data_IF_302732051104
#
_entry.id   IF_302732051104
#
_cell.length_a   1.000
_cell.length_b   1.000
_cell.length_c   1.000
_cell.angle_alpha   90.00
_cell.angle_beta   90.00
_cell.angle_gamma   90.00
#
_symmetry.space_group_name_H-M   'P 1'
#
loop_
_entity.id
_entity.type
_entity.pdbx_description
1 polymer ?
#
# COMPACT_ATOMS: atom_id res chain seq x y z
N UNK A 1 23.44 35.00 4.82
CA UNK A 1 22.61 33.74 3.87
C UNK A 1 23.35 32.50 3.69
N UNK A 2 22.73 31.75 4.07
CA UNK A 2 23.33 30.68 4.06
C UNK A 2 22.76 29.91 3.09
N UNK A 3 23.08 29.62 1.86
CA UNK A 3 22.03 28.51 0.90
C UNK A 3 22.79 27.52 0.94
N UNK A 4 22.04 26.47 1.35
CA UNK A 4 22.20 25.50 1.65
C UNK A 4 21.69 24.91 0.03
N UNK A 5 22.42 24.02 -0.57
CA UNK A 5 22.25 22.86 -1.48
C UNK A 5 21.67 21.94 -1.04
N UNK A 6 20.83 21.38 -1.14
CA UNK A 6 20.39 19.67 -1.14
C UNK A 6 20.43 19.14 -2.11
N UNK A 7 21.78 18.63 -2.39
CA UNK A 7 21.72 17.28 -3.64
C UNK A 7 21.07 16.09 -3.24
N UNK A 8 19.92 15.81 -4.00
CA UNK A 8 19.18 14.48 -3.87
C UNK A 8 19.74 13.73 -5.15
N UNK A 9 20.53 12.83 -5.20
CA UNK A 9 20.75 11.88 -5.84
C UNK A 9 19.87 10.65 -6.10
N UNK A 10 18.75 10.89 -6.69
CA UNK A 10 17.74 9.53 -6.97
C UNK A 10 17.41 9.88 -8.39
N UNK A 11 17.49 8.36 -9.36
CA UNK A 11 16.96 7.98 -10.13
C UNK A 11 15.63 8.64 -10.95
N UNK A 12 14.57 8.70 -10.06
CA UNK A 12 13.15 8.52 -9.98
C UNK A 12 13.04 9.90 -8.68
N UNK A 13 13.03 10.99 -9.09
CA UNK A 13 12.45 12.19 -8.30
C UNK A 13 10.94 12.86 -8.77
N UNK A 14 9.79 12.87 -7.73
CA UNK A 14 8.37 13.54 -8.44
C UNK A 14 8.26 14.30 -7.27
N UNK A 15 7.68 15.19 -7.79
CA UNK A 15 7.46 16.45 -6.61
C UNK A 15 6.12 17.04 -7.15
N UNK A 16 5.08 17.81 -6.29
CA UNK A 16 4.26 19.33 -6.88
C UNK A 16 4.39 19.73 -7.41
N UNK A 17 4.38 20.89 -8.49
CA UNK A 17 4.76 22.01 -9.04
C UNK A 17 4.58 22.82 -8.04
N UNK A 18 5.77 23.21 -7.47
CA UNK A 18 5.52 24.50 -6.58
C UNK A 18 5.27 25.85 -7.01
N UNK A 19 5.26 25.60 -8.80
CA UNK A 19 5.14 27.28 -9.01
C UNK A 19 3.63 27.09 -9.30
N UNK A 20 2.90 25.93 -9.69
CA UNK A 20 1.23 26.45 -9.93
C UNK A 20 0.44 25.92 -8.99
N UNK A 21 1.28 25.57 -7.71
CA UNK A 21 -0.29 24.75 -6.75
C UNK A 21 -0.73 23.56 -7.78
N UNK A 22 0.35 22.92 -8.36
CA UNK A 22 -0.34 21.91 -9.06
C UNK A 22 0.04 20.59 -8.49
N UNK A 23 -0.60 19.16 -8.47
CA UNK A 23 0.47 18.05 -8.57
C UNK A 23 0.76 17.17 -9.15
N UNK A 24 1.48 16.50 -8.94
CA UNK A 24 2.66 16.08 -9.96
C UNK A 24 2.75 14.27 -10.02
N UNK A 25 2.19 13.59 -10.44
CA UNK A 25 2.25 11.82 -10.25
C UNK A 25 2.34 11.28 -11.63
N UNK A 26 2.82 9.95 -11.16
CA UNK A 26 2.96 8.91 -12.41
C UNK A 26 1.53 8.24 -12.32
N UNK A 27 0.91 7.67 -13.50
CA UNK A 27 0.09 7.23 -13.56
C UNK A 27 -0.30 5.71 -14.73
N UNK A 28 0.33 4.48 -14.30
CA UNK A 28 0.85 3.48 -14.41
C UNK A 28 -0.27 2.12 -14.61
N UNK A 29 -0.61 1.73 -16.01
CA UNK A 29 -1.14 0.79 -16.33
C UNK A 29 -1.46 -0.27 -16.84
N UNK A 30 -1.60 -1.40 -16.47
CA UNK A 30 -1.27 -2.71 -17.04
C UNK A 30 0.30 -2.35 -17.76
N UNK A 31 1.30 -2.12 -16.88
CA UNK A 31 2.54 -2.16 -17.41
C UNK A 31 3.47 -2.43 -16.32
N UNK A 32 5.16 -2.02 -16.40
CA UNK A 32 5.75 -1.92 -15.72
C UNK A 32 6.76 -0.68 -15.47
N UNK A 33 6.67 -0.32 -14.47
CA UNK A 33 7.46 0.42 -14.47
C UNK A 33 8.74 0.29 -13.79
N UNK A 34 10.10 0.58 -14.53
CA UNK A 34 11.76 0.20 -14.06
C UNK A 34 12.47 1.33 -13.52
N UNK A 35 12.93 0.93 -12.14
CA UNK A 35 13.87 2.36 -11.95
C UNK A 35 14.60 1.70 -11.22
N UNK A 36 16.37 1.72 -11.56
CA UNK A 36 17.61 1.27 -11.39
C UNK A 36 17.87 1.19 -10.09
N UNK A 37 17.85 2.55 -9.55
CA UNK A 37 18.33 3.36 -8.26
C UNK A 37 17.00 3.71 -7.26
N UNK A 38 17.27 4.49 -6.20
CA UNK A 38 16.12 4.97 -5.35
C UNK A 38 15.07 5.58 -5.99
N UNK A 39 14.07 6.11 -5.46
CA UNK A 39 13.20 6.68 -5.91
C UNK A 39 12.54 7.76 -4.07
N UNK A 40 12.57 8.80 -4.92
CA UNK A 40 12.51 9.85 -3.73
C UNK A 40 10.94 10.74 -3.87
N UNK A 41 10.69 10.46 -3.61
CA UNK A 41 8.69 10.75 -3.85
C UNK A 41 8.13 11.84 -2.58
N UNK A 42 7.52 13.13 -2.96
CA UNK A 42 6.90 13.65 -1.86
C UNK A 42 5.28 14.05 -2.25
N UNK A 43 4.77 13.95 -1.34
CA UNK A 43 3.31 13.90 -1.13
C UNK A 43 2.91 14.82 -2.22
N UNK A 44 1.48 15.09 -2.70
CA UNK A 44 0.65 15.81 -3.31
C UNK A 44 -0.25 16.35 -2.42
N UNK A 45 -0.31 18.19 -2.35
CA UNK A 45 -1.16 18.29 -1.22
C UNK A 45 -2.01 19.92 -1.78
N UNK A 46 -2.40 19.43 -3.16
CA UNK A 46 -3.31 20.65 -3.42
C UNK A 46 -4.73 19.82 -3.41
N UNK A 47 -4.47 18.39 -4.08
CA UNK A 47 -5.71 18.01 -3.99
C UNK A 47 -5.35 16.61 -3.37
N UNK A 48 -6.83 16.27 -2.52
CA UNK A 48 -6.64 15.35 -1.66
C UNK A 48 -7.26 13.84 -2.46
N UNK A 49 -7.39 14.06 -3.63
CA UNK A 49 -7.79 12.92 -4.62
C UNK A 49 -6.35 12.82 -5.30
N UNK A 50 -5.60 13.42 -5.09
CA UNK A 50 -4.13 12.93 -6.07
C UNK A 50 -3.17 13.12 -5.34
N UNK A 51 -3.02 12.25 -3.52
CA UNK A 51 -2.05 12.72 -3.34
C UNK A 51 -0.57 11.90 -3.25
N UNK A 52 -1.40 10.50 -3.89
CA UNK A 52 -0.07 9.93 -4.17
C UNK A 52 0.70 10.33 -5.24
N UNK A 53 2.30 9.73 -5.42
CA UNK A 53 3.18 10.41 -6.34
C UNK A 53 2.90 9.06 -7.37
N UNK A 54 2.66 7.85 -7.37
CA UNK A 54 2.88 7.33 -8.86
C UNK A 54 1.67 6.02 -7.99
N UNK A 55 0.81 5.70 -8.96
CA UNK A 55 -0.11 4.84 -9.08
C UNK A 55 -0.01 3.65 -10.14
N UNK A 56 -0.39 3.07 -9.34
CA UNK A 56 -0.32 1.27 -10.00
C UNK A 56 -1.84 0.79 -10.04
N UNK A 57 -1.87 0.66 -11.07
CA UNK A 57 -3.47 -0.04 -11.44
C UNK A 57 -3.39 -1.07 -13.07
N UNK A 58 -4.50 -2.20 -12.73
CA UNK A 58 -4.09 -2.81 -13.55
C UNK A 58 -3.18 -4.11 -13.82
N UNK A 59 -3.03 -4.54 -12.29
CA UNK A 59 -1.59 -5.13 -12.49
C UNK A 59 -0.18 -4.81 -12.80
N UNK A 60 -0.50 -3.25 -12.58
CA UNK A 60 0.96 -2.31 -13.17
C UNK A 60 2.10 -2.82 -11.85
N UNK A 61 3.12 -2.71 -12.05
CA UNK A 61 4.03 -3.10 -11.03
C UNK A 61 5.09 -2.13 -11.15
N UNK A 62 5.94 -2.40 -9.61
CA UNK A 62 6.87 -1.26 -9.96
C UNK A 62 8.30 -2.03 -9.98
N UNK A 63 9.52 -1.93 -10.18
CA UNK A 63 10.65 -3.25 -10.49
C UNK A 63 11.89 -2.31 -9.80
N UNK A 64 12.22 -1.98 -8.97
CA UNK A 64 13.46 -1.97 -8.63
C UNK A 64 14.93 -3.08 -9.33
N UNK A 65 15.96 -2.42 -9.80
CA UNK A 65 17.22 -2.91 -10.62
C UNK A 65 17.64 -3.06 -9.00
N UNK A 66 18.27 -2.20 -7.85
CA UNK A 66 19.13 -2.37 -6.51
C UNK A 66 18.57 -2.94 -5.96
N UNK A 67 19.24 -4.26 -4.75
CA UNK A 67 18.99 -5.30 -4.07
C UNK A 67 18.78 -4.12 -2.53
N UNK A 68 19.39 -2.95 -2.27
CA UNK A 68 19.56 -2.19 -1.00
C UNK A 68 18.55 -1.10 -1.79
N UNK A 69 17.20 -1.20 -1.91
CA UNK A 69 16.33 0.14 -1.75
C UNK A 69 16.72 1.28 -0.64
N UNK A 70 17.09 2.96 -1.14
CA UNK A 70 17.22 3.77 -0.54
C UNK A 70 16.25 4.45 -0.53
N UNK A 71 15.13 4.45 -1.10
CA UNK A 71 13.78 5.34 -0.99
C UNK A 71 13.59 5.80 -0.09
N UNK A 72 13.27 7.35 -0.39
CA UNK A 72 13.25 8.44 0.65
C UNK A 72 11.78 9.52 0.43
N UNK A 73 11.88 10.47 1.09
CA UNK A 73 10.77 11.79 1.16
C UNK A 73 9.51 11.13 1.50
N UNK A 74 8.14 12.18 1.93
CA UNK A 74 7.40 12.05 2.49
C UNK A 74 6.08 11.76 1.38
N UNK A 75 6.45 11.38 0.48
CA UNK A 75 5.05 10.79 -0.95
C UNK A 75 4.68 9.16 -0.94
N UNK A 76 4.14 8.83 -1.60
CA UNK A 76 3.81 7.45 -1.89
C UNK A 76 3.75 6.47 -2.86
N UNK A 77 3.81 5.54 -2.96
CA UNK A 77 3.13 4.96 -3.70
C UNK A 77 1.63 4.31 -4.01
N UNK A 78 0.20 3.77 -4.26
CA UNK A 78 -0.41 3.68 -4.64
C UNK A 78 -0.55 2.52 -5.16
N UNK A 79 -0.96 1.01 -4.95
CA UNK A 79 -1.04 0.03 -5.18
C UNK A 79 -2.52 -0.62 -5.06
N UNK A 80 -3.30 -1.14 -6.11
CA UNK A 80 -4.44 -1.36 -6.08
C UNK A 80 -3.92 -3.20 -5.97
N UNK A 81 -5.08 -3.57 -5.43
CA UNK A 81 -5.03 -4.73 -5.12
C UNK A 81 -6.18 -5.79 -5.15
N UNK A 82 -7.09 -6.75 -5.53
CA UNK A 82 -8.28 -7.64 -5.22
C UNK A 82 -7.93 -8.14 -4.16
N UNK A 83 -9.26 -8.82 -3.65
CA UNK A 83 -9.46 -9.96 -2.95
C UNK A 83 -10.66 -10.73 -3.20
N UNK A 84 -10.32 -11.96 -3.14
CA UNK A 84 -11.26 -13.12 -3.65
C UNK A 84 -11.46 -13.94 -2.14
N UNK A 85 -12.49 -13.22 -0.90
CA UNK A 85 -12.69 -13.61 0.07
C UNK A 85 -13.56 -12.63 0.31
N UNK A 86 -14.57 -13.55 1.40
CA UNK A 86 -15.57 -12.94 1.96
C UNK A 86 -15.17 -13.29 3.72
N UNK A 87 -16.14 -12.65 4.50
CA UNK A 87 -16.01 -13.03 6.32
C UNK A 87 -16.00 -14.38 6.88
N UNK A 88 -15.20 -15.35 5.70
CA UNK A 88 -15.20 -16.45 6.49
C UNK A 88 -13.74 -17.34 5.44
N UNK A 89 -13.58 -16.29 4.96
CA UNK A 89 -11.95 -16.67 4.51
C UNK A 89 -11.18 -15.76 4.31
N UNK A 90 -9.70 -16.12 4.36
CA UNK A 90 -8.40 -15.35 4.55
C UNK A 90 -7.88 -14.90 2.98
N UNK A 91 -7.60 -13.89 2.79
CA UNK A 91 -6.23 -13.54 1.54
C UNK A 91 -4.74 -13.59 2.20
N UNK A 92 -3.84 -14.11 1.31
CA UNK A 92 -2.32 -13.87 1.59
C UNK A 92 -1.79 -12.45 0.83
N UNK A 93 -1.15 -11.90 1.59
CA UNK A 93 -0.89 -10.29 0.82
C UNK A 93 0.94 -10.34 1.29
N UNK A 94 1.51 -9.68 -0.09
CA UNK A 94 2.77 -9.22 -0.26
C UNK A 94 2.90 -7.75 1.06
N UNK A 95 3.84 -7.45 1.43
CA UNK A 95 4.26 -6.27 2.17
C UNK A 95 4.67 -5.14 0.68
N UNK A 96 3.66 -4.69 -0.15
CA UNK A 96 4.35 -3.89 -1.64
C UNK A 96 4.70 -2.71 -1.07
N UNK A 97 4.43 -2.45 0.14
CA UNK A 97 4.66 -0.80 0.82
C UNK A 97 5.08 -1.06 1.93
N UNK A 98 5.85 0.30 2.86
CA UNK A 98 6.15 -0.12 4.32
C UNK A 98 5.39 1.22 4.78
N UNK A 99 6.35 1.48 6.09
CA UNK A 99 5.84 3.27 7.03
C UNK A 99 6.98 3.92 5.93
N UNK A 100 6.08 5.16 5.63
CA UNK A 100 7.39 6.94 5.12
C UNK A 100 7.73 7.41 6.08
N UNK A 101 7.82 6.79 7.14
CA UNK A 101 8.95 7.40 8.38
C UNK A 101 10.59 7.08 7.98
N UNK A 102 11.60 7.67 7.70
CA UNK A 102 12.64 7.70 7.45
C UNK A 102 13.41 7.51 6.28
N UNK A 103 14.46 6.35 5.84
CA UNK A 103 14.52 6.10 4.72
C UNK A 103 14.78 4.74 4.32
N UNK A 104 14.43 3.80 2.95
CA UNK A 104 14.54 2.66 2.65
C UNK A 104 13.73 1.72 2.99
N UNK A 105 13.66 0.89 2.61
CA UNK A 105 12.88 -0.13 3.00
C UNK A 105 11.97 -0.57 4.55
N UNK A 106 11.09 -0.42 4.97
CA UNK A 106 10.07 -0.09 5.83
C UNK A 106 8.93 -0.75 6.41
N UNK A 107 9.06 -1.39 7.66
CA UNK A 107 7.58 -2.34 7.84
C UNK A 107 6.60 -1.57 7.38
N UNK A 108 5.43 -3.22 6.75
CA UNK A 108 3.67 -2.67 6.82
C UNK A 108 3.18 -2.77 7.80
N UNK A 109 2.03 -1.90 7.82
CA UNK A 109 1.10 -1.96 8.99
C UNK A 109 -0.03 -1.43 8.33
N UNK A 110 -1.13 -1.59 8.93
CA UNK A 110 -2.86 -0.99 8.73
C UNK A 110 -2.89 -0.09 8.27
N UNK A 111 -2.45 0.40 8.54
CA UNK A 111 -2.67 2.20 8.14
C UNK A 111 -2.23 2.40 6.55
N UNK A 112 -1.65 1.80 6.25
CA UNK A 112 -0.95 1.30 4.70
C UNK A 112 -2.22 1.00 3.61
N UNK A 113 -3.12 0.64 4.41
CA UNK A 113 -4.64 -0.13 3.52
C UNK A 113 -5.56 0.93 3.66
N UNK A 114 -5.92 1.34 2.32
CA UNK A 114 -7.12 2.16 2.08
C UNK A 114 -8.25 1.84 1.19
N UNK A 115 -9.48 2.38 1.48
CA UNK A 115 -10.69 1.71 0.47
C UNK A 115 -10.50 2.56 -0.24
N UNK A 116 -10.62 2.52 -1.96
CA UNK A 116 -10.53 3.10 -2.52
C UNK A 116 -11.83 3.46 -3.32
N UNK A 117 -12.12 4.79 -3.29
CA UNK A 117 -13.01 5.84 -3.75
C UNK A 117 -13.17 6.06 -5.76
N UNK A 118 -11.83 6.26 -6.13
CA UNK A 118 -11.75 5.89 -6.84
C UNK A 118 -10.00 5.87 -7.95
N UNK A 119 -9.97 5.76 -9.46
CA UNK A 119 -8.63 5.66 -9.43
C UNK A 119 -7.42 6.23 -8.68
N UNK A 120 -7.59 7.36 -8.25
CA UNK A 120 -6.58 7.96 -7.72
C UNK A 120 -6.94 8.61 -6.11
N UNK A 121 -8.37 8.64 -5.96
CA UNK A 121 -8.95 8.51 -4.63
C UNK A 121 -9.04 7.61 -3.55
N UNK A 122 -8.31 7.65 -2.23
CA UNK A 122 -8.82 6.61 -1.47
C UNK A 122 -8.69 7.49 0.06
N UNK A 123 -9.35 6.00 0.65
CA UNK A 123 -9.40 6.49 2.38
C UNK A 123 -8.66 5.71 2.89
N UNK A 124 -7.92 6.15 4.34
CA UNK A 124 -7.43 5.09 5.44
C UNK A 124 -8.64 3.87 5.75
N UNK A 125 -8.63 2.71 5.80
CA UNK A 125 -9.66 1.84 5.97
C UNK A 125 -9.53 1.99 7.28
N UNK A 126 -10.20 2.07 7.94
CA UNK A 126 -11.39 1.30 9.73
C UNK A 126 -10.53 0.67 9.62
N UNK A 127 -10.73 -0.07 11.26
CA UNK A 127 -9.99 -0.85 11.48
C UNK A 127 -11.42 -1.06 12.91
N UNK A 128 -11.72 -2.73 13.10
CA UNK A 128 -12.26 -3.48 14.30
C UNK A 128 -11.20 -4.42 14.78
N UNK A 129 -11.65 -4.78 16.36
CA UNK A 129 -11.46 -5.69 17.27
C UNK A 129 -12.93 -6.67 16.71
N UNK A 130 -13.78 -6.65 16.56
CA UNK A 130 -14.71 -7.66 15.92
C UNK A 130 -14.08 -8.74 15.19
N UNK A 131 -15.04 -9.46 15.14
CA UNK A 131 -14.94 -10.56 14.45
C UNK A 131 -14.96 -10.61 12.66
N UNK A 132 -15.73 -9.43 12.29
CA UNK A 132 -15.87 -9.75 10.72
C UNK A 132 -15.63 -7.77 10.86
N UNK A 133 -15.20 -7.90 9.08
CA UNK A 133 -15.42 -6.62 8.60
C UNK A 133 -16.42 -6.17 7.95
N UNK A 134 -16.72 -4.93 7.26
CA UNK A 134 -17.33 -4.53 5.93
C UNK A 134 -16.90 -3.64 4.98
N UNK A 135 -17.24 -4.03 3.78
CA UNK A 135 -16.31 -3.57 2.83
C UNK A 135 -17.08 -1.90 2.64
N UNK A 136 -18.19 -1.28 3.14
CA UNK A 136 -18.32 0.13 2.98
C UNK A 136 -19.04 0.72 4.61
N UNK A 137 -18.00 1.87 4.77
CA UNK A 137 -17.19 1.97 4.74
C UNK A 137 -16.01 1.23 5.22
N UNK A 138 -15.23 0.84 4.15
CA UNK A 138 -13.98 -0.12 4.04
C UNK A 138 -13.61 -0.34 5.84
N UNK A 139 -14.10 -1.83 6.40
CA UNK A 139 -13.72 -1.58 7.93
C UNK A 139 -13.25 -3.04 8.32
N UNK A 140 -11.59 -3.15 8.21
CA UNK A 140 -10.74 -4.34 8.14
C UNK A 140 -10.83 -4.95 9.80
N UNK A 141 -11.22 -6.20 10.35
CA UNK A 141 -11.07 -7.03 11.58
C UNK A 141 -9.60 -6.75 11.70
N UNK A 142 -9.07 -6.28 12.24
CA UNK A 142 -7.36 -6.77 13.41
C UNK A 142 -7.51 -7.99 14.14
N UNK A 143 -8.06 -8.42 14.47
CA UNK A 143 -8.84 -9.91 15.07
C UNK A 143 -7.76 -10.47 14.52
N UNK A 144 -7.72 -10.48 12.84
CA UNK A 144 -7.42 -11.75 12.06
C UNK A 144 -6.10 -11.51 10.99
N UNK A 145 -5.50 -10.13 11.65
CA UNK A 145 -4.63 -9.85 10.88
C UNK A 145 -3.20 -10.67 11.53
N UNK A 146 -2.71 -11.34 10.94
CA UNK A 146 -1.22 -12.28 11.05
C UNK A 146 -0.07 -11.98 9.89
N UNK A 147 0.86 -12.75 10.50
CA UNK A 147 2.23 -12.94 9.67
C UNK A 147 2.92 -14.27 10.00
N UNK A 148 3.49 -15.05 9.47
CA UNK A 148 4.09 -15.79 9.76
C UNK A 148 5.74 -15.52 9.76
N UNK A 149 5.52 -16.47 10.96
CA UNK A 149 7.32 -16.09 11.95
C UNK A 149 7.89 -16.93 11.81
N UNK A 150 9.09 -17.02 10.49
CA UNK A 150 9.87 -18.40 10.19
C UNK A 150 11.06 -18.27 11.65
N UNK A 151 10.92 -17.44 12.46
CA UNK A 151 11.99 -18.42 13.72
C UNK A 151 11.64 -19.06 14.60
N UNK A 152 9.91 -18.86 14.70
CA UNK A 152 8.98 -20.19 15.56
C UNK A 152 8.17 -20.56 15.22
N UNK A 153 8.15 -20.88 13.33
CA UNK A 153 7.20 -21.32 12.76
C UNK A 153 5.76 -21.57 12.90
N UNK A 154 5.30 -20.15 13.49
CA UNK A 154 4.07 -19.94 13.73
C UNK A 154 3.71 -18.75 13.42
N UNK A 155 1.96 -18.06 12.85
CA UNK A 155 1.06 -17.55 12.46
C UNK A 155 1.65 -16.68 14.07
N UNK A 156 1.89 -15.46 13.89
CA UNK A 156 1.31 -14.26 15.28
C UNK A 156 0.69 -13.28 14.99
N UNK A 157 -0.24 -13.14 15.77
CA UNK A 157 -0.88 -11.63 15.63
C UNK A 157 0.39 -10.77 15.95
N UNK A 158 -0.49 -9.45 14.60
CA UNK A 158 -0.12 -8.19 14.36
C UNK A 158 -0.24 -6.76 14.72
N UNK A 159 -1.44 -6.81 15.84
CA UNK A 159 -2.12 -6.21 16.38
C UNK A 159 -2.20 -5.14 15.04
N UNK A 160 -1.94 -3.32 15.62
CA UNK A 160 -2.01 -2.73 15.13
C UNK A 160 -0.59 -1.66 14.88
N UNK A 161 0.63 -2.28 14.93
CA UNK A 161 1.71 -1.88 14.57
C UNK A 161 2.15 -2.23 13.12
N UNK A 162 3.34 -1.34 12.69
CA UNK A 162 4.51 -1.35 11.64
C UNK A 162 5.01 -2.42 11.72
N UNK A 163 4.89 -4.05 11.42
CA UNK A 163 5.59 -5.41 11.96
C UNK A 163 5.58 -6.42 11.26
N UNK A 164 4.77 -6.04 9.86
CA UNK A 164 5.37 -6.65 8.50
C UNK A 164 6.74 -6.46 7.76
N UNK A 165 8.01 -6.91 7.86
CA UNK A 165 8.77 -7.08 7.07
C UNK A 165 8.81 -6.85 5.76
N UNK A 166 9.68 -6.20 4.97
CA UNK A 166 9.56 -6.08 3.78
C UNK A 166 10.15 -7.61 2.94
N UNK A 167 9.38 -7.77 1.98
CA UNK A 167 9.44 -9.22 1.78
C UNK A 167 9.24 -10.53 2.09
N UNK A 168 7.95 -9.82 3.52
CA UNK A 168 7.06 -11.15 4.28
C UNK A 168 5.62 -10.88 3.67
N UNK A 169 5.04 -11.54 3.48
CA UNK A 169 3.70 -11.58 3.81
C UNK A 169 3.02 -11.63 4.80
N UNK A 170 1.42 -11.11 4.88
CA UNK A 170 0.43 -11.50 6.05
C UNK A 170 -0.77 -11.95 5.57
N UNK A 171 -1.86 -12.54 6.33
CA UNK A 171 -3.02 -12.91 6.07
C UNK A 171 -3.75 -11.31 6.95
N UNK A 172 -5.06 -11.62 5.49
CA UNK A 172 -6.13 -10.90 6.71
C UNK A 172 -7.31 -11.58 5.80
N UNK A 173 -8.43 -11.00 7.04
CA UNK A 173 -9.80 -11.53 6.89
C UNK A 173 -10.35 -10.57 6.03
N UNK A 174 -11.09 -11.46 4.58
CA UNK A 174 -11.62 -10.17 3.84
C UNK A 174 -13.02 -9.88 4.66
N UNK A 175 -14.21 -9.13 4.01
CA UNK A 175 -15.16 -8.34 4.22
C UNK A 175 -16.73 -8.68 3.83
N UNK A 176 -17.64 -8.35 4.53
CA UNK A 176 -18.81 -9.38 4.81
C UNK A 176 -19.36 -10.53 4.58
N UNK A 177 -20.12 -10.78 4.21
CA UNK A 177 -20.32 -12.35 3.67
C UNK A 177 -21.51 -12.25 2.31
N UNK A 178 -20.69 -13.32 1.98
CA UNK A 178 -21.09 -13.54 0.30
C UNK A 178 -22.65 -14.46 0.20
N UNK A 179 -23.56 -13.33 0.31
CA UNK A 179 -24.75 -14.54 0.00
C UNK A 179 -24.90 -14.86 -1.40
N UNK A 180 -24.91 -16.47 -1.03
CA UNK A 180 -24.69 -17.49 -2.04
C UNK A 180 -26.34 -17.74 -3.44
N UNK A 181 -26.17 -16.74 -4.69
CA UNK A 181 -27.25 -18.23 -5.34
C UNK A 181 -26.35 -19.09 -6.17
N UNK A 182 -25.08 -18.76 -6.17
CA UNK A 182 -24.54 -19.94 -6.53
C UNK A 182 -23.30 -20.99 -5.46
N UNK A 183 -23.47 -21.81 -4.68
CA UNK A 183 -22.22 -22.43 -4.12
C UNK A 183 -20.66 -22.31 -4.46
N UNK A 184 -20.84 -22.06 -5.56
CA UNK A 184 -19.27 -22.09 -6.45
C UNK A 184 -18.62 -20.67 -6.61
N UNK A 185 -19.23 -19.70 -6.37
CA UNK A 185 -19.20 -18.00 -6.58
C UNK A 185 -18.94 -17.71 -5.08
N UNK A 186 -17.92 -16.66 -4.87
CA UNK A 186 -17.74 -16.04 -4.50
C UNK A 186 -17.46 -14.72 -4.92
N UNK A 187 -19.23 -14.26 -4.90
CA UNK A 187 -18.50 -12.88 -5.63
C UNK A 187 -18.21 -11.45 -4.63
N UNK A 188 -17.80 -11.48 -3.44
CA UNK A 188 -17.40 -10.88 -2.66
C UNK A 188 -15.86 -10.27 -3.03
N UNK A 189 -15.55 -9.54 -3.82
CA UNK A 189 -14.62 -9.07 -3.99
C UNK A 189 -14.10 -7.46 -3.47
N UNK A 190 -13.40 -7.40 -2.78
CA UNK A 190 -13.02 -5.95 -2.08
C UNK A 190 -12.07 -5.39 -2.65
N UNK A 191 -11.80 -4.17 -3.62
CA UNK A 191 -10.52 -3.37 -3.83
C UNK A 191 -9.76 -2.71 -2.58
N UNK A 192 -8.42 -2.93 -2.50
CA UNK A 192 -8.26 -2.30 -1.64
C UNK A 192 -6.83 -1.55 -2.32
N UNK A 193 -6.42 -0.49 -2.07
CA UNK A 193 -5.29 0.28 -2.03
C UNK A 193 -4.29 0.29 -0.91
N UNK A 194 -3.27 0.11 -1.38
CA UNK A 194 -2.06 -0.51 -0.51
C UNK A 194 -0.87 0.92 -0.80
N UNK A 195 -1.16 1.93 0.34
CA UNK A 195 -0.55 3.41 0.00
C UNK A 195 0.54 2.99 1.30
N UNK A 196 1.86 3.56 0.51
CA UNK A 196 3.05 3.82 1.64
C UNK A 196 4.78 3.97 0.72
N UNK A 197 5.41 4.04 1.10
CA UNK A 197 6.94 3.67 0.80
C UNK A 197 7.08 2.41 -0.23
N UNK A 198 7.47 2.24 -1.22
CA UNK A 198 7.79 1.72 -1.99
C UNK A 198 8.89 0.73 -1.50
N UNK A 199 8.64 -0.71 -1.00
CA UNK A 199 9.37 -1.76 -0.81
C UNK A 199 10.15 -2.47 -1.85
N UNK A 200 11.97 -2.22 -2.03
CA UNK A 200 12.73 -2.44 -3.39
C UNK A 200 12.56 -4.54 -2.61
N UNK A 201 11.74 -5.27 -3.51
CA UNK A 201 11.95 -7.01 -3.23
C UNK A 201 13.22 -7.47 -3.50
#
# INVERSE_FOLDING_TARGET
MLTTTANVFAQLYITPNGASSADSYIYVDNEVLFVEQDINLVVNNNDPTTEASIYLRNQAQLVQGTTVSTNSGTGYISVFQDSKSDSYDYNFWGSPVGNMSGSGNNNFGMARVNDSLSLTNSTVALTTVGYNGASSPLTISTRWYYRWNPATQRYVYNGTGDVVPPGRGFIMKGTDVTVHIDPFSDPQNQLYDFRGRPNSG
#
